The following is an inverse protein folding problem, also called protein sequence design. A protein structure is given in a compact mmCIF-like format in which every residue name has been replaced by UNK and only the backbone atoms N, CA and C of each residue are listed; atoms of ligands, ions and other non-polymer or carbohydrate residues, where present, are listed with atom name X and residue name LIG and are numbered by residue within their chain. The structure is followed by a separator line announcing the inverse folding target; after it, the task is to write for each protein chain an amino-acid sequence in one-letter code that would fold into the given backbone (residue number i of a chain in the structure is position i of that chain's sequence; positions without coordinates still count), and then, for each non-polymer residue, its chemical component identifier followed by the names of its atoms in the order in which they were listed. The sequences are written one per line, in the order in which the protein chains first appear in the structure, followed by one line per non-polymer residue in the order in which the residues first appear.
data_IF_791125982394
#
_entry.id   IF_791125982394
#
_cell.length_a   1.000
_cell.length_b   1.000
_cell.length_c   1.000
_cell.angle_alpha   90.00
_cell.angle_beta   90.00
_cell.angle_gamma   90.00
#
_symmetry.space_group_name_H-M   'P 1'
#
loop_
_entity.id
_entity.type
_entity.pdbx_description
1 polymer ?
#
# COMPACT_ATOMS: atom_id res chain seq x y z
N UNK A 1 45.13 -23.98 -42.60
CA UNK A 1 44.70 -22.46 -42.06
C UNK A 1 42.97 -22.17 -42.07
N UNK A 2 42.17 -22.24 -41.03
CA UNK A 2 40.85 -21.85 -41.10
C UNK A 2 40.07 -22.36 -40.01
N UNK A 3 40.29 -23.10 -39.22
CA UNK A 3 39.22 -23.40 -38.19
C UNK A 3 39.49 -22.38 -37.02
N UNK A 4 40.69 -22.03 -36.64
CA UNK A 4 40.78 -21.09 -35.53
C UNK A 4 40.60 -20.28 -35.73
N UNK A 5 40.32 -19.72 -36.63
CA UNK A 5 39.53 -17.75 -36.96
C UNK A 5 38.13 -18.54 -36.80
N UNK A 6 37.45 -19.80 -37.04
CA UNK A 6 35.73 -19.57 -36.96
C UNK A 6 35.44 -20.13 -36.10
N UNK A 7 36.21 -20.63 -35.19
CA UNK A 7 36.14 -20.91 -33.65
C UNK A 7 35.97 -19.91 -32.55
N UNK A 8 37.15 -18.89 -33.41
CA UNK A 8 37.31 -17.45 -32.12
C UNK A 8 35.82 -16.53 -32.47
N UNK A 9 35.73 -16.62 -33.78
CA UNK A 9 34.18 -16.30 -34.10
C UNK A 9 33.55 -16.37 -34.07
N UNK A 10 32.81 -17.83 -33.87
CA UNK A 10 31.85 -18.53 -32.98
C UNK A 10 32.18 -18.13 -31.84
N UNK A 11 32.77 -18.08 -30.39
CA UNK A 11 33.08 -17.76 -29.37
C UNK A 11 32.62 -16.11 -28.99
N UNK A 12 33.23 -14.84 -29.87
CA UNK A 12 32.91 -13.91 -29.60
C UNK A 12 31.15 -13.56 -30.50
N UNK A 13 31.00 -14.23 -31.31
CA UNK A 13 29.38 -14.05 -31.38
C UNK A 13 28.56 -14.79 -30.78
N UNK A 14 28.61 -15.63 -29.97
CA UNK A 14 28.56 -16.57 -28.40
C UNK A 14 28.35 -15.28 -27.55
N UNK A 15 29.53 -14.94 -27.24
CA UNK A 15 30.02 -14.10 -26.40
C UNK A 15 28.80 -12.66 -26.19
N UNK A 16 28.34 -12.04 -27.26
CA UNK A 16 27.92 -10.71 -27.57
C UNK A 16 25.86 -11.00 -27.60
N UNK A 17 25.51 -12.66 -27.77
CA UNK A 17 24.64 -12.94 -27.87
C UNK A 17 24.34 -13.10 -25.86
N UNK A 18 24.85 -13.60 -25.37
CA UNK A 18 24.79 -13.96 -23.91
C UNK A 18 25.24 -12.29 -23.47
N UNK A 19 25.60 -11.49 -23.78
CA UNK A 19 25.85 -10.05 -22.83
C UNK A 19 24.58 -9.07 -23.17
N UNK A 20 23.88 -9.40 -24.22
CA UNK A 20 22.98 -8.35 -25.05
C UNK A 20 21.67 -9.36 -24.70
N UNK A 21 21.72 -10.71 -23.72
CA UNK A 21 20.45 -11.08 -23.16
C UNK A 21 20.60 -10.77 -21.45
N UNK A 22 21.79 -10.52 -21.30
CA UNK A 22 21.64 -10.18 -19.46
C UNK A 22 21.39 -8.95 -19.31
N UNK A 23 21.55 -7.97 -20.73
CA UNK A 23 21.05 -6.74 -20.54
C UNK A 23 19.68 -6.06 -20.74
N UNK A 24 18.91 -7.07 -21.50
CA UNK A 24 17.40 -7.16 -21.80
C UNK A 24 16.34 -7.54 -20.38
N UNK A 25 17.04 -7.82 -19.58
CA UNK A 25 16.48 -8.44 -18.31
C UNK A 25 15.62 -7.19 -17.21
N UNK A 26 15.95 -5.45 -17.32
CA UNK A 26 15.35 -5.19 -16.90
C UNK A 26 13.92 -4.63 -17.50
N UNK A 27 13.19 -5.08 -18.35
CA UNK A 27 12.22 -4.37 -18.64
C UNK A 27 11.00 -5.23 -18.65
N UNK A 28 10.53 -6.66 -18.20
CA UNK A 28 9.61 -6.88 -18.25
C UNK A 28 9.46 -7.67 -16.25
N UNK A 29 8.97 -6.53 -15.70
CA UNK A 29 8.67 -6.32 -14.48
C UNK A 29 7.59 -5.50 -14.02
N UNK A 30 6.63 -4.88 -15.36
CA UNK A 30 6.15 -3.84 -14.97
C UNK A 30 4.53 -4.77 -15.17
N UNK A 31 3.74 -4.96 -14.28
CA UNK A 31 2.25 -5.80 -14.55
C UNK A 31 1.71 -4.93 -15.45
N UNK A 32 0.99 -5.28 -16.70
CA UNK A 32 0.48 -4.68 -17.66
C UNK A 32 -1.24 -4.21 -16.86
N UNK A 33 -1.36 -3.34 -16.08
CA UNK A 33 -3.22 -2.55 -16.02
C UNK A 33 -2.93 -1.61 -17.01
N UNK A 34 -3.23 -1.77 -17.99
CA UNK A 34 -3.89 -0.38 -18.62
C UNK A 34 -4.79 0.40 -17.95
N UNK A 35 -5.45 1.58 -18.50
CA UNK A 35 -6.57 1.84 -17.77
C UNK A 35 -7.10 2.06 -19.25
N UNK A 36 -8.72 1.43 -19.86
CA UNK A 36 -9.23 1.03 -20.53
C UNK A 36 -10.61 1.52 -20.37
N UNK A 37 -11.09 2.14 -21.50
CA UNK A 37 -11.78 3.79 -21.45
C UNK A 37 -13.60 3.76 -21.00
N UNK A 38 -13.76 4.87 -20.58
CA UNK A 38 -15.10 5.66 -20.53
C UNK A 38 -16.42 5.13 -20.78
N UNK A 39 -17.29 4.66 -19.72
CA UNK A 39 -18.70 5.21 -20.15
C UNK A 39 -18.95 6.13 -18.49
N UNK A 40 -19.46 6.95 -18.69
CA UNK A 40 -20.80 7.06 -19.70
C UNK A 40 -21.78 8.37 -18.69
N UNK A 41 -21.67 9.45 -18.53
CA UNK A 41 -22.61 10.48 -18.13
C UNK A 41 -24.31 9.77 -18.20
N UNK A 42 -24.73 9.44 -17.03
CA UNK A 42 -25.74 9.80 -16.46
C UNK A 42 -26.66 9.06 -15.69
N UNK A 43 -27.24 9.70 -14.77
CA UNK A 43 -28.29 9.73 -14.25
C UNK A 43 -28.85 10.82 -12.52
N UNK A 44 -28.73 12.06 -12.55
CA UNK A 44 -29.02 12.66 -11.38
C UNK A 44 -30.14 11.99 -10.92
N UNK A 45 -30.12 11.98 -9.28
CA UNK A 45 -31.29 11.32 -9.12
C UNK A 45 -31.44 12.28 -7.54
N UNK A 46 -32.86 12.97 -6.89
CA UNK A 46 -33.07 14.00 -5.88
C UNK A 46 -33.08 14.19 -4.56
N UNK A 47 -31.49 14.23 -4.54
CA UNK A 47 -31.20 14.65 -3.12
C UNK A 47 -30.20 15.56 -2.43
N UNK A 48 -30.46 17.18 -3.32
CA UNK A 48 -30.53 18.49 -2.89
C UNK A 48 -31.19 18.40 -1.46
N UNK A 49 -30.44 18.06 -0.20
CA UNK A 49 -31.12 18.57 1.21
C UNK A 49 -29.73 19.22 1.61
N UNK A 50 -30.39 20.85 1.73
CA UNK A 50 -29.49 21.77 2.15
C UNK A 50 -29.15 21.74 4.11
N UNK A 51 -27.78 22.16 4.26
CA UNK A 51 -27.45 22.91 5.37
C UNK A 51 -26.89 22.31 6.40
N UNK A 52 -25.71 22.18 7.16
CA UNK A 52 -25.64 23.69 7.42
C UNK A 52 -24.35 23.01 8.34
N UNK A 53 -22.90 24.30 8.27
CA UNK A 53 -21.95 24.34 8.87
C UNK A 53 -20.29 24.33 8.67
N UNK A 54 -19.64 24.98 9.27
CA UNK A 54 -18.04 25.09 8.64
C UNK A 54 -17.61 24.56 9.49
N UNK A 55 -17.13 23.41 9.38
CA UNK A 55 -15.69 22.49 10.50
C UNK A 55 -15.82 21.02 9.90
N UNK A 56 -15.08 20.54 9.70
CA UNK A 56 -14.37 19.58 9.59
C UNK A 56 -14.86 18.59 8.15
N UNK A 57 -14.70 18.82 6.90
CA UNK A 57 -15.41 18.00 5.80
C UNK A 57 -15.40 16.78 5.85
N UNK A 58 -16.74 16.25 6.52
CA UNK A 58 -17.19 14.92 6.26
C UNK A 58 -18.62 15.01 5.15
N UNK A 59 -18.63 15.16 3.85
CA UNK A 59 -19.34 15.18 2.86
C UNK A 59 -20.26 13.94 3.13
N UNK A 60 -21.62 14.01 2.53
CA UNK A 60 -22.58 12.80 2.49
C UNK A 60 -22.07 12.60 0.67
N UNK A 61 -20.75 11.35 1.26
CA UNK A 61 -20.64 10.90 0.43
C UNK A 61 -18.78 9.75 1.01
N UNK A 62 -19.00 9.80 1.90
CA UNK A 62 -18.21 8.74 2.82
C UNK A 62 -18.29 7.36 2.23
N UNK A 63 -17.97 6.92 1.16
CA UNK A 63 -17.74 5.70 0.84
C UNK A 63 -16.45 5.55 1.31
N UNK A 64 -16.33 4.57 2.01
CA UNK A 64 -14.99 3.31 2.80
C UNK A 64 -13.92 4.03 1.52
N UNK A 65 -13.02 4.50 2.94
CA UNK A 65 -12.21 5.89 2.40
C UNK A 65 -11.27 4.47 1.31
N UNK A 66 -11.04 5.22 -0.04
CA UNK A 66 -10.17 5.16 -0.89
C UNK A 66 -9.24 6.33 -0.47
N UNK A 67 -8.35 6.34 -0.11
CA UNK A 67 -7.44 7.04 0.15
C UNK A 67 -7.09 8.33 -0.66
N UNK A 68 -7.19 9.70 -0.53
CA UNK A 68 -7.09 11.21 -0.79
C UNK A 68 -5.41 10.57 -1.00
N UNK A 69 -4.76 10.72 -2.03
CA UNK A 69 -3.39 11.14 -1.55
C UNK A 69 -3.22 12.31 -1.01
N UNK A 70 -2.66 11.71 0.62
CA UNK A 70 -1.92 12.44 1.60
C UNK A 70 -1.16 13.37 0.60
N UNK A 71 -1.53 15.02 0.67
CA UNK A 71 -0.69 16.03 -0.25
C UNK A 71 0.71 16.27 1.04
N UNK A 72 1.25 16.43 0.49
CA UNK A 72 2.67 16.46 1.10
C UNK A 72 3.10 17.74 0.48
N UNK A 73 3.08 18.76 1.35
CA UNK A 73 4.18 20.09 0.55
C UNK A 73 5.54 19.80 0.08
N UNK A 74 6.01 19.94 -0.81
CA UNK A 74 7.31 20.56 -1.69
C UNK A 74 8.02 20.57 -0.74
N UNK A 75 7.89 21.55 0.09
CA UNK A 75 8.76 22.00 1.05
C UNK A 75 8.53 21.99 2.13
N UNK A 76 9.27 21.71 3.13
CA UNK A 76 8.42 21.42 4.46
C UNK A 76 9.73 22.17 5.95
N UNK A 77 9.61 22.93 6.70
CA UNK A 77 10.89 23.31 7.68
C UNK A 77 11.42 21.88 8.29
N UNK A 78 12.75 21.68 8.18
CA UNK A 78 13.38 20.92 8.48
C UNK A 78 13.37 20.48 10.15
N UNK A 79 12.78 19.52 10.56
CA UNK A 79 12.71 19.27 12.08
C UNK A 79 14.13 19.07 12.62
N UNK A 80 14.20 19.50 13.73
CA UNK A 80 14.84 19.62 14.69
C UNK A 80 15.22 18.76 15.74
N UNK A 81 14.28 18.00 15.82
CA UNK A 81 14.47 17.01 16.69
C UNK A 81 14.88 15.62 15.99
N UNK A 82 15.86 15.15 16.38
CA UNK A 82 16.60 14.20 16.17
C UNK A 82 16.01 12.37 16.12
N UNK A 83 15.51 12.62 17.18
CA UNK A 83 14.27 11.45 17.87
C UNK A 83 13.46 11.28 16.78
N UNK A 84 12.74 12.28 16.75
CA UNK A 84 11.60 12.52 15.68
C UNK A 84 11.74 11.70 14.18
N UNK A 85 12.88 12.46 13.26
CA UNK A 85 13.72 11.99 12.57
C UNK A 85 13.86 10.83 12.27
N UNK A 86 14.88 10.27 13.36
CA UNK A 86 15.18 8.93 13.56
C UNK A 86 13.83 7.81 13.66
N UNK A 87 12.51 7.98 14.44
CA UNK A 87 11.46 7.36 14.30
C UNK A 87 10.10 7.33 12.92
N UNK A 88 10.82 8.15 12.50
CA UNK A 88 10.17 8.57 11.03
C UNK A 88 10.88 7.60 10.15
N UNK A 89 12.32 7.50 10.07
CA UNK A 89 12.77 6.46 9.44
C UNK A 89 12.51 4.85 9.72
N UNK A 90 12.68 4.99 11.09
CA UNK A 90 12.45 3.49 11.67
C UNK A 90 10.85 3.24 11.18
N UNK A 91 9.37 3.79 11.11
CA UNK A 91 8.65 3.42 10.10
C UNK A 91 8.88 3.35 8.54
N UNK A 92 9.45 4.41 8.12
CA UNK A 92 9.29 3.93 6.44
C UNK A 92 9.89 2.65 6.35
N UNK A 93 10.84 1.91 7.10
CA UNK A 93 11.70 0.46 7.21
C UNK A 93 10.36 -0.60 7.55
N UNK A 94 9.34 0.15 8.10
CA UNK A 94 8.52 -0.83 8.83
C UNK A 94 7.20 -1.00 7.73
N UNK A 95 7.11 -0.07 6.98
CA UNK A 95 5.88 0.43 5.84
C UNK A 95 6.32 -0.72 4.47
N UNK A 96 8.24 -0.35 4.35
CA UNK A 96 8.38 -0.96 3.57
C UNK A 96 8.47 -2.76 3.67
N UNK A 97 8.47 -3.16 5.18
CA UNK A 97 8.03 -4.21 5.06
C UNK A 97 6.68 -4.93 5.25
N UNK A 98 5.99 -3.91 5.81
CA UNK A 98 4.69 -4.09 5.73
C UNK A 98 4.29 -4.49 3.92
N UNK A 99 4.40 -3.72 3.26
CA UNK A 99 4.44 -3.74 1.58
C UNK A 99 4.72 -4.79 0.98
N UNK A 100 6.45 -5.25 1.25
CA UNK A 100 6.97 -6.82 0.64
C UNK A 100 6.17 -7.61 1.66
N UNK A 101 5.86 -7.67 2.58
CA UNK A 101 5.50 -9.10 3.37
C UNK A 101 3.82 -9.25 2.37
N UNK A 102 3.32 -8.20 2.63
CA UNK A 102 1.81 -8.40 2.25
C UNK A 102 1.94 -8.77 0.98
N UNK A 103 3.16 -8.26 0.02
CA UNK A 103 2.50 -8.96 -1.45
C UNK A 103 3.11 -10.34 -1.32
N UNK A 104 3.81 -10.77 -0.49
CA UNK A 104 4.15 -11.95 -0.48
C UNK A 104 3.59 -13.13 0.15
N UNK A 105 2.73 -12.62 0.99
CA UNK A 105 1.57 -13.51 1.38
C UNK A 105 0.21 -13.39 0.87
N UNK A 106 -0.06 -12.41 -0.32
CA UNK A 106 -1.26 -12.42 -0.90
C UNK A 106 -0.65 -13.28 -2.16
N UNK A 107 0.50 -13.19 -2.85
CA UNK A 107 0.44 -13.94 -3.61
C UNK A 107 0.95 -15.85 -3.62
N UNK A 108 1.64 -15.91 -1.86
CA UNK A 108 1.71 -16.93 -2.14
C UNK A 108 0.21 -17.74 -1.49
N UNK A 109 -0.67 -17.34 -0.90
CA UNK A 109 -1.84 -18.25 -0.39
C UNK A 109 -3.03 -17.67 -1.19
N UNK A 110 -2.97 -17.22 -2.86
CA UNK A 110 -3.46 -16.51 -3.83
C UNK A 110 -5.24 -16.34 -3.01
N UNK A 111 -4.58 -15.25 -2.17
CA UNK A 111 -5.85 -14.72 -1.62
C UNK A 111 -6.20 -13.02 -1.94
N UNK A 112 -7.20 -12.66 -1.97
CA UNK A 112 -7.51 -11.25 -2.70
C UNK A 112 -8.19 -10.65 -1.53
N UNK A 113 -8.99 -10.57 -0.63
CA UNK A 113 -9.09 -9.65 0.33
C UNK A 113 -8.78 -10.49 2.10
N UNK A 114 -7.99 -9.23 2.56
CA UNK A 114 -8.04 -7.89 2.41
C UNK A 114 -6.94 -7.27 1.44
N UNK A 115 -5.93 -8.62 1.10
CA UNK A 115 -4.79 -7.75 0.39
C UNK A 115 -4.76 -6.74 -0.74
N UNK A 116 -5.59 -7.49 -1.74
CA UNK A 116 -6.04 -6.12 -2.86
C UNK A 116 -6.27 -4.58 -2.24
N UNK A 117 -6.89 -4.32 -1.16
CA UNK A 117 -7.22 -3.04 -0.48
C UNK A 117 -6.13 -2.46 0.21
N UNK A 118 -5.57 -3.12 0.73
CA UNK A 118 -4.18 -2.68 1.68
C UNK A 118 -3.01 -2.47 1.02
N UNK A 119 -2.42 -3.26 0.16
CA UNK A 119 -1.46 -3.25 -0.94
C UNK A 119 -1.10 -2.15 -0.97
N UNK A 120 -1.91 -1.77 -2.06
CA UNK A 120 -2.04 -0.23 -2.67
C UNK A 120 -1.55 1.19 -1.92
N UNK A 121 -2.30 1.02 -0.65
CA UNK A 121 -2.02 2.38 0.60
C UNK A 121 -0.86 1.95 1.31
N UNK A 122 -0.39 0.82 1.27
CA UNK A 122 1.21 0.82 2.02
C UNK A 122 1.46 1.15 1.38
N UNK A 123 1.67 0.86 -0.41
CA UNK A 123 2.76 1.80 -1.29
C UNK A 123 2.47 2.87 -1.04
N UNK A 124 1.18 3.52 -0.39
CA UNK A 124 0.70 5.33 -0.81
C UNK A 124 1.67 5.77 0.28
N UNK A 125 1.63 4.83 1.84
CA UNK A 125 2.36 5.77 2.77
C UNK A 125 3.78 5.12 2.78
N UNK A 126 4.50 4.31 1.92
CA UNK A 126 5.81 4.57 1.56
C UNK A 126 6.24 5.57 0.92
N UNK A 127 5.47 5.80 -0.07
CA UNK A 127 5.31 7.33 -1.06
C UNK A 127 5.31 8.29 -0.09
N UNK A 128 4.22 8.78 0.42
CA UNK A 128 4.22 9.67 1.50
C UNK A 128 4.95 9.92 2.52
N UNK A 129 5.86 8.90 3.04
CA UNK A 129 7.18 9.20 4.30
C UNK A 129 8.09 9.33 3.23
N UNK A 130 7.97 8.49 2.23
CA UNK A 130 9.95 9.79 1.43
C UNK A 130 9.74 10.87 0.36
N UNK A 131 8.43 11.27 0.45
CA UNK A 131 7.69 12.38 0.50
C UNK A 131 8.13 13.48 1.24
N UNK A 132 8.03 13.00 2.78
CA UNK A 132 8.29 13.58 4.21
C UNK A 132 10.05 13.97 3.48
N UNK A 133 10.33 12.93 3.88
CA UNK A 133 12.04 12.94 3.54
C UNK A 133 12.45 13.71 2.46
N UNK A 134 12.17 13.79 1.55
CA UNK A 134 12.04 14.98 0.04
C UNK A 134 11.87 16.19 0.69
N UNK A 135 10.49 16.81 1.12
CA UNK A 135 10.26 18.14 1.41
C UNK A 135 11.28 18.67 2.21
N UNK A 136 11.57 17.62 3.67
CA UNK A 136 12.82 18.18 4.98
C UNK A 136 14.09 18.22 4.21
N UNK A 137 14.93 17.32 2.33
CA UNK A 137 15.84 17.99 2.23
C UNK A 137 16.32 16.49 3.18
N UNK A 138 15.86 15.37 3.58
CA UNK A 138 16.33 14.53 3.97
C UNK A 138 16.52 12.99 3.15
N UNK A 139 17.49 12.46 3.52
CA UNK A 139 17.55 11.12 2.74
C UNK A 139 16.26 9.91 3.66
N UNK A 140 15.79 9.26 2.53
CA UNK A 140 15.11 8.18 3.00
C UNK A 140 15.62 6.69 2.85
N UNK A 141 16.70 6.58 3.80
CA UNK A 141 17.34 5.35 3.85
C UNK A 141 16.95 4.50 4.88
N UNK A 142 17.44 3.53 4.42
CA UNK A 142 17.23 2.19 5.80
C UNK A 142 16.63 0.85 4.47
N UNK A 143 17.47 -0.38 4.69
CA UNK A 143 16.47 -1.67 4.66
C UNK A 143 15.60 -2.69 5.64
N UNK A 144 14.62 -2.99 4.79
CA UNK A 144 13.76 -3.45 5.46
C UNK A 144 14.18 -4.51 6.05
N UNK A 145 13.76 -5.52 6.95
CA UNK A 145 14.03 -6.84 7.74
C UNK A 145 13.58 -7.77 6.66
N UNK A 146 14.73 -8.92 7.29
CA UNK A 146 13.70 -10.21 5.83
C UNK A 146 12.67 -10.34 6.10
N UNK A 147 12.08 -10.90 5.12
CA UNK A 147 10.63 -11.00 4.93
C UNK A 147 10.54 -12.58 5.91
N UNK A 148 9.35 -12.62 6.54
CA UNK A 148 8.66 -14.15 7.42
C UNK A 148 8.07 -14.83 6.44
N UNK A 149 8.62 -16.16 6.17
CA UNK A 149 8.01 -17.03 5.82
C UNK A 149 7.19 -17.79 6.71
N UNK A 150 5.58 -17.15 6.49
CA UNK A 150 4.33 -17.95 6.91
C UNK A 150 3.74 -19.33 6.88
N UNK A 151 3.41 -19.97 7.05
CA UNK A 151 3.13 -21.83 6.66
C UNK A 151 1.75 -22.02 6.43
N UNK A 152 0.73 -20.73 7.32
CA UNK A 152 -0.58 -21.01 6.52
C UNK A 152 -1.21 -18.98 6.55
N UNK A 153 -2.37 -19.25 6.01
CA UNK A 153 -3.01 -18.00 5.99
C UNK A 153 -3.40 -17.69 7.09
N UNK A 154 -3.75 -17.80 7.72
CA UNK A 154 -3.58 -17.73 9.37
C UNK A 154 -2.98 -17.43 9.90
N UNK A 155 -1.55 -17.62 9.61
CA UNK A 155 -0.44 -17.12 10.49
C UNK A 155 0.25 -15.93 9.75
N UNK A 156 -0.16 -15.75 8.57
CA UNK A 156 0.13 -14.63 7.67
C UNK A 156 -0.83 -13.46 8.06
N UNK A 157 -2.35 -13.68 8.11
CA UNK A 157 -2.80 -12.38 8.62
C UNK A 157 -2.48 -12.30 10.88
N UNK A 158 -2.55 -13.02 10.97
CA UNK A 158 -1.77 -12.97 12.57
C UNK A 158 -0.42 -12.26 12.35
N UNK A 159 0.98 -12.29 11.19
CA UNK A 159 1.80 -11.28 11.25
C UNK A 159 1.07 -9.88 10.87
N UNK A 160 0.51 -10.24 9.88
CA UNK A 160 -0.20 -8.68 9.63
C UNK A 160 -0.66 -7.91 10.58
N UNK A 161 -1.43 -8.56 11.18
CA UNK A 161 -2.19 -7.97 12.84
C UNK A 161 -1.01 -7.59 13.84
N UNK A 162 0.28 -7.93 13.60
CA UNK A 162 0.97 -7.83 14.75
C UNK A 162 1.46 -6.61 13.80
N UNK A 163 2.34 -6.97 12.32
CA UNK A 163 2.52 -5.47 12.07
C UNK A 163 1.92 -3.98 12.04
N UNK A 164 0.73 -4.29 11.89
CA UNK A 164 -0.59 -3.12 11.97
C UNK A 164 -0.09 -2.75 13.42
N UNK A 165 -0.18 -3.69 14.46
CA UNK A 165 -0.59 -3.09 16.03
C UNK A 165 1.31 -2.67 16.12
N UNK A 166 1.85 -3.12 15.60
CA UNK A 166 3.47 -2.42 16.25
C UNK A 166 3.68 -0.95 15.38
N UNK A 167 2.88 -0.66 14.47
CA UNK A 167 2.83 0.31 13.89
C UNK A 167 2.11 1.37 14.35
N UNK A 168 1.08 1.38 14.85
CA UNK A 168 -0.02 2.40 15.57
C UNK A 168 0.88 3.12 16.55
N UNK A 169 1.35 2.68 17.42
CA UNK A 169 1.75 3.40 18.50
C UNK A 169 3.03 4.42 18.10
N UNK A 170 3.73 3.78 16.64
CA UNK A 170 4.67 4.89 16.49
C UNK A 170 4.25 5.78 15.61
N UNK A 171 3.13 6.03 15.17
CA UNK A 171 2.29 6.74 14.66
C UNK A 171 1.96 7.99 15.48
N UNK A 172 1.35 7.14 16.25
CA UNK A 172 0.57 8.33 17.53
C UNK A 172 1.82 8.90 17.87
N UNK A 173 2.64 8.48 18.33
CA UNK A 173 3.71 9.11 18.75
C UNK A 173 4.16 10.43 17.95
N UNK A 174 4.92 9.64 16.65
CA UNK A 174 5.26 10.37 15.56
C UNK A 174 3.98 12.12 15.20
N UNK A 175 2.96 11.82 15.53
CA UNK A 175 1.60 13.01 15.03
C UNK A 175 1.79 13.32 16.59
N UNK A 176 1.87 13.07 17.70
CA UNK A 176 1.52 13.95 19.00
C UNK A 176 2.79 14.61 18.70
N UNK A 177 4.52 14.63 18.82
CA UNK A 177 5.68 15.07 18.55
C UNK A 177 6.03 15.58 17.35
N UNK A 178 5.04 15.92 16.27
CA UNK A 178 5.25 16.63 15.23
C UNK A 178 5.51 17.70 15.48
N UNK A 179 6.66 19.09 14.88
CA UNK A 179 7.11 20.12 14.87
C UNK A 179 6.36 21.10 14.14
N UNK A 180 5.02 20.45 13.30
CA UNK A 180 4.57 21.50 12.35
C UNK A 180 3.38 20.21 12.14
N UNK A 181 2.45 21.50 12.02
CA UNK A 181 1.07 20.83 11.96
C UNK A 181 1.11 20.11 10.48
N UNK A 182 1.95 20.44 9.39
CA UNK A 182 1.12 20.26 8.38
C UNK A 182 2.18 18.31 8.11
N UNK A 183 3.13 17.98 8.87
CA UNK A 183 3.59 16.99 9.43
C UNK A 183 3.10 16.01 10.24
N UNK A 184 2.33 16.78 10.86
CA UNK A 184 1.38 16.08 11.92
C UNK A 184 0.45 15.04 11.19
N UNK A 185 -0.50 16.07 10.53
CA UNK A 185 -1.82 15.92 9.61
C UNK A 185 -1.64 14.88 8.87
N UNK A 186 -0.20 15.03 8.05
CA UNK A 186 -0.20 13.93 6.98
C UNK A 186 0.21 12.53 7.58
N UNK A 187 1.31 12.30 8.68
CA UNK A 187 1.27 11.02 9.51
C UNK A 187 0.13 10.70 10.16
N UNK A 188 -1.39 11.85 10.25
CA UNK A 188 -2.42 11.36 10.99
C UNK A 188 -3.54 10.70 10.05
N UNK A 189 -3.41 11.33 9.16
CA UNK A 189 -4.17 10.25 7.77
C UNK A 189 -3.55 8.95 7.74
N UNK A 190 -2.49 8.67 7.41
CA UNK A 190 -1.24 7.35 7.88
C UNK A 190 -2.04 6.41 8.80
N UNK A 191 -1.95 7.17 9.86
CA UNK A 191 -2.37 6.01 11.10
C UNK A 191 -3.65 6.08 11.35
N UNK A 192 -4.87 6.80 10.77
CA UNK A 192 -6.10 5.90 10.23
C UNK A 192 -6.58 5.08 9.12
N UNK A 193 -5.57 5.15 8.37
CA UNK A 193 -5.49 3.88 7.47
C UNK A 193 -5.05 2.72 8.10
N UNK A 194 -3.87 3.18 8.57
CA UNK A 194 -2.86 2.00 9.56
C UNK A 194 -3.61 0.99 9.93
N UNK A 195 -4.68 1.78 11.26
CA UNK A 195 -5.81 1.65 11.92
C UNK A 195 -6.88 0.89 11.37
N UNK A 196 -7.50 1.06 10.09
CA UNK A 196 -7.98 0.25 9.16
C UNK A 196 -7.82 -1.16 8.27
N UNK A 197 -6.49 -1.37 8.02
CA UNK A 197 -5.90 -2.40 7.89
C UNK A 197 -5.33 -3.36 8.89
N UNK A 198 -5.58 -2.65 9.80
CA UNK A 198 -5.81 -3.61 10.92
C UNK A 198 -6.65 -4.58 11.70
N UNK A 199 -8.09 -3.61 11.37
CA UNK A 199 -9.63 -4.34 11.38
C UNK A 199 -9.71 -5.27 10.49
N UNK A 200 -9.39 -4.97 8.88
CA UNK A 200 -9.47 -5.52 7.54
C UNK A 200 -8.71 -7.10 8.21
N UNK A 201 -7.43 -7.21 8.67
CA UNK A 201 -6.76 -8.12 8.78
C UNK A 201 -7.79 -8.83 9.87
N UNK A 202 -8.07 -8.41 11.37
CA UNK A 202 -8.59 -8.90 12.75
C UNK A 202 -9.87 -9.56 11.82
N UNK A 203 -10.77 -8.79 11.36
CA UNK A 203 -11.93 -9.48 10.35
C UNK A 203 -11.71 -10.60 9.73
N UNK A 204 -10.62 -10.81 8.98
CA UNK A 204 -10.28 -11.78 8.31
C UNK A 204 -9.81 -12.88 8.91
N UNK A 205 -8.95 -12.84 10.03
CA UNK A 205 -9.13 -13.65 10.84
C UNK A 205 -10.53 -14.16 11.65
N UNK A 206 -11.33 -13.43 11.94
CA UNK A 206 -12.57 -14.09 12.53
C UNK A 206 -13.50 -14.82 11.78
N UNK A 207 -13.67 -13.71 10.12
CA UNK A 207 -14.51 -14.55 9.36
C UNK A 207 -13.84 -16.47 8.47
N UNK A 208 -12.75 -16.59 9.48
CA UNK A 208 -11.92 -17.72 8.44
C UNK A 208 -11.08 -17.43 7.40
N UNK A 209 -9.93 -17.30 7.55
CA UNK A 209 -8.99 -16.90 6.43
C UNK A 209 -9.39 -17.73 4.55
N UNK A 210 -10.35 -18.49 4.66
CA UNK A 210 -10.86 -18.62 3.54
C UNK A 210 -12.32 -18.38 2.95
N UNK A 211 -13.39 -17.19 3.77
CA UNK A 211 -14.17 -16.89 3.32
C UNK A 211 -14.96 -15.59 2.23
N UNK A 212 -13.76 -15.31 1.65
CA UNK A 212 -13.75 -14.13 1.06
C UNK A 212 -14.16 -14.36 -0.44
N UNK A 213 -13.97 -15.80 -0.26
CA UNK A 213 -13.64 -16.40 -1.96
C UNK A 213 -14.32 -17.77 -2.40
N UNK A 214 -15.90 -17.17 -2.02
CA UNK A 214 -16.42 -18.17 -2.68
C UNK A 214 -17.79 -18.39 -2.59
N UNK A 215 -18.75 -17.59 -2.00
CA UNK A 215 -20.22 -17.83 -2.32
C UNK A 215 -20.47 -16.25 -1.26
N UNK A 216 -21.18 -15.21 -1.77
CA UNK A 216 -21.33 -14.61 -0.77
C UNK A 216 -21.48 -12.59 -1.39
N UNK A 217 -21.23 -12.51 -2.66
CA UNK A 217 -21.56 -11.42 -3.58
C UNK A 217 -22.94 -11.62 -4.70
N UNK A 218 -23.45 -12.07 -4.50
CA UNK A 218 -25.04 -12.61 -5.36
C UNK A 218 -25.92 -12.24 -4.73
N UNK A 219 -26.40 -10.72 -5.18
CA UNK A 219 -27.37 -10.04 -4.48
C UNK A 219 -28.90 -11.13 -5.11
N UNK A 220 -29.50 -11.73 -3.95
CA UNK A 220 -30.91 -11.60 -3.95
C UNK A 220 -31.06 -11.52 -2.57
N UNK A 221 -31.66 -10.25 -2.05
CA UNK A 221 -32.97 -10.06 -0.99
C UNK A 221 -33.40 -10.06 -1.60
N UNK A 222 -34.64 -11.51 -1.59
CA UNK A 222 -35.92 -11.44 -2.07
C UNK A 222 -36.57 -10.54 -0.96
N UNK A 223 -37.02 -9.59 -1.51
CA UNK A 223 -38.22 -8.59 -0.40
C UNK A 223 -39.20 -10.29 0.56
N UNK A 224 -39.46 -9.65 0.99
CA UNK A 224 -40.37 -10.07 2.32
C UNK A 224 -40.67 -8.69 3.27
N UNK A 225 -42.34 -8.31 2.13
CA UNK A 225 -42.79 -7.53 3.09
C UNK A 225 -43.41 -8.88 3.88
N UNK A 226 -43.34 -8.62 5.42
CA UNK A 226 -44.62 -9.16 6.55
C UNK A 226 -44.69 -7.91 7.67
N UNK A 227 -45.05 -7.12 7.97
CA UNK A 227 -46.40 -7.31 8.30
C UNK A 227 -47.34 -7.76 9.66
N UNK A 228 -46.70 -7.01 11.03
CA UNK A 228 -47.97 -6.52 11.98
C UNK A 228 -46.85 -5.27 12.53
#
# INVERSE_FOLDING_TARGET
MNEEADMKRNLMLIGVIFVAMLLAWPAMSQPPYGYGPGYGDQDGGPWMGRGMGPGYGMGPGGGMGYGTWGYVPQKLPVPKSKEWVGKLKEILVLERLSLEQYSLDADKYNTYMPYRMVIPQEQDHVMTIERLFAAYGLPAEGKPAALTNTKTLTEAYELCVKMERDLIPRYEWLVKNAEDRDSAGVLNNLLIQTRYHLAMFEHALQVGGGGMGGWGWRGHGPGMMRGW
#
